data_IF_135563203303
#
_entry.id   IF_135563203303
#
_cell.length_a   1.000
_cell.length_b   1.000
_cell.length_c   1.000
_cell.angle_alpha   90.00
_cell.angle_beta   90.00
_cell.angle_gamma   90.00
#
_symmetry.space_group_name_H-M   'P 1'
#
loop_
_entity.id
_entity.type
_entity.pdbx_description
1 polymer ?
#
# COMPACT_ATOMS: atom_id res chain seq x y z
N UNK A 1 0.11 2.94 18.88
CA UNK A 1 -1.42 2.97 18.62
C UNK A 1 -1.43 4.13 17.38
N UNK A 2 -1.06 3.49 16.22
CA UNK A 2 -1.28 4.28 14.87
C UNK A 2 -2.05 3.46 13.85
N UNK A 3 -1.91 3.66 12.27
CA UNK A 3 -2.04 3.29 10.95
C UNK A 3 -0.38 3.07 10.12
N UNK A 4 -0.24 1.81 10.64
CA UNK A 4 0.92 1.00 9.71
C UNK A 4 0.88 0.67 8.45
N UNK A 5 1.34 1.25 7.40
CA UNK A 5 1.83 1.01 6.27
C UNK A 5 2.78 1.65 5.79
N UNK A 6 3.66 0.09 5.23
CA UNK A 6 5.23 0.50 4.92
C UNK A 6 5.60 -0.80 3.31
N UNK A 7 6.05 -0.52 2.56
CA UNK A 7 6.29 -1.02 1.40
C UNK A 7 7.59 -1.28 1.07
N UNK A 8 8.57 -2.56 1.12
CA UNK A 8 9.76 -2.48 0.74
C UNK A 8 9.94 -2.93 -0.66
N UNK A 9 11.27 -2.70 -1.49
CA UNK A 9 11.22 -3.21 -2.39
C UNK A 9 13.04 -3.76 -2.23
N UNK A 10 13.04 -4.73 -2.20
CA UNK A 10 14.69 -5.36 -1.99
C UNK A 10 15.08 -6.19 -3.24
N UNK A 11 16.50 -5.36 -3.94
CA UNK A 11 16.42 -5.77 -4.98
C UNK A 11 18.26 -5.88 -5.17
N UNK A 12 18.92 -6.78 -5.98
CA UNK A 12 20.63 -6.85 -5.50
C UNK A 12 21.29 -6.00 -5.77
N UNK A 13 20.59 -4.71 -5.89
CA UNK A 13 21.84 -3.53 -5.41
C UNK A 13 21.27 -3.37 -4.49
N UNK A 14 20.16 -2.88 -3.96
CA UNK A 14 20.16 -1.98 -3.31
C UNK A 14 18.70 -2.38 -2.34
N UNK A 15 18.15 -2.07 -0.93
CA UNK A 15 16.70 -2.34 -0.77
C UNK A 15 16.45 -0.50 -0.04
N UNK A 16 14.89 -0.44 -0.59
CA UNK A 16 14.26 0.72 -0.37
C UNK A 16 13.33 0.26 0.59
N UNK A 17 12.69 1.34 1.36
CA UNK A 17 11.56 1.41 2.24
C UNK A 17 10.69 2.87 2.08
N UNK A 18 9.40 3.06 1.54
CA UNK A 18 8.76 3.82 1.94
C UNK A 18 7.59 3.17 3.15
N UNK A 19 7.41 4.48 4.07
CA UNK A 19 7.37 4.26 5.29
C UNK A 19 7.78 4.09 6.48
N UNK A 20 9.16 3.70 6.45
CA UNK A 20 10.21 4.11 7.54
C UNK A 20 10.70 5.83 7.51
N UNK A 21 9.64 6.32 8.76
CA UNK A 21 10.02 7.74 8.72
C UNK A 21 9.26 7.81 10.39
N UNK A 22 9.88 9.47 10.73
CA UNK A 22 9.41 10.00 11.99
C UNK A 22 7.54 9.36 12.70
N UNK A 23 6.97 9.42 11.15
CA UNK A 23 5.49 9.34 11.54
C UNK A 23 5.00 7.78 11.73
N UNK A 24 5.83 6.69 11.44
CA UNK A 24 5.98 5.26 11.46
C UNK A 24 5.24 4.93 12.77
N UNK A 25 4.30 4.35 13.20
CA UNK A 25 3.15 3.97 14.44
C UNK A 25 4.33 2.87 14.92
N UNK A 26 5.73 2.67 15.07
CA UNK A 26 6.32 1.56 15.85
C UNK A 26 7.34 2.00 16.74
N UNK A 27 7.32 1.41 17.95
CA UNK A 27 8.59 2.26 18.58
C UNK A 27 9.85 1.35 18.99
N UNK A 28 10.88 1.92 18.19
CA UNK A 28 11.87 1.23 18.73
C UNK A 28 12.02 0.27 20.36
N UNK A 29 12.80 -0.70 20.22
CA UNK A 29 13.28 -1.47 21.06
C UNK A 29 14.70 -1.30 21.38
N UNK A 30 15.28 -0.80 20.52
CA UNK A 30 16.88 -0.76 20.48
C UNK A 30 17.26 0.33 21.12
N UNK A 31 18.69 0.68 21.83
CA UNK A 31 18.72 1.44 22.53
C UNK A 31 19.47 2.87 21.22
N UNK A 32 19.05 4.13 21.64
CA UNK A 32 19.59 5.12 20.82
C UNK A 32 18.71 5.39 19.46
N UNK A 33 17.88 4.63 18.93
CA UNK A 33 16.66 4.56 17.67
C UNK A 33 16.22 5.53 18.04
N UNK A 34 15.86 7.20 17.27
CA UNK A 34 14.84 8.10 17.34
C UNK A 34 13.20 7.24 17.02
N UNK A 35 12.75 7.34 17.90
CA UNK A 35 11.23 7.30 18.42
C UNK A 35 10.38 8.36 17.47
N UNK A 36 9.05 7.45 17.26
CA UNK A 36 8.39 8.13 16.11
C UNK A 36 7.47 9.43 16.90
N UNK A 37 7.29 10.56 15.91
CA UNK A 37 6.98 11.45 16.36
C UNK A 37 5.78 11.82 15.82
N UNK A 38 4.42 12.14 16.03
CA UNK A 38 3.22 11.89 15.63
C UNK A 38 3.07 11.01 14.17
N UNK A 39 2.94 9.91 15.33
CA UNK A 39 2.42 8.78 14.26
C UNK A 39 0.96 8.92 13.49
N UNK A 40 1.21 8.61 12.13
CA UNK A 40 -0.03 8.44 11.35
C UNK A 40 -1.45 7.55 12.05
N UNK A 41 -2.58 8.53 12.46
CA UNK A 41 -3.69 7.78 13.70
C UNK A 41 -4.36 7.71 12.95
N UNK A 42 -4.43 7.26 10.94
CA UNK A 42 -5.35 6.49 10.33
C UNK A 42 -5.39 6.61 8.89
N UNK A 43 -5.81 5.64 8.08
CA UNK A 43 -5.59 6.13 6.81
C UNK A 43 -6.10 6.89 5.72
N UNK A 44 -6.93 7.90 6.40
CA UNK A 44 -7.05 9.23 5.47
C UNK A 44 -6.53 10.27 6.40
N UNK A 45 -5.57 10.11 7.23
CA UNK A 45 -4.39 11.27 7.48
C UNK A 45 -3.25 10.81 6.30
N UNK A 46 -2.91 10.04 6.66
CA UNK A 46 -1.94 9.06 5.76
C UNK A 46 -1.86 9.35 4.38
N UNK A 47 -2.83 8.99 3.79
CA UNK A 47 -3.47 9.09 2.81
C UNK A 47 -3.59 10.67 1.91
N UNK A 48 -4.07 11.53 2.99
CA UNK A 48 -4.56 12.90 2.79
C UNK A 48 -4.28 13.07 0.77
N UNK A 49 -2.90 13.16 0.80
CA UNK A 49 -2.18 13.92 -0.24
C UNK A 49 -2.53 12.58 -1.61
N UNK A 50 -2.64 11.58 -1.46
CA UNK A 50 -3.16 10.40 -2.59
C UNK A 50 -4.20 10.19 -2.97
N UNK A 51 -5.55 10.89 -2.23
CA UNK A 51 -7.12 10.78 -2.28
C UNK A 51 -6.96 12.09 -2.85
N UNK A 52 -6.64 13.39 -2.55
CA UNK A 52 -6.59 14.61 -3.38
C UNK A 52 -5.87 14.20 -4.67
N UNK A 53 -4.57 13.75 -5.25
CA UNK A 53 -4.22 13.33 -6.56
C UNK A 53 -5.02 12.56 -7.14
N UNK A 54 -5.28 11.34 -6.41
CA UNK A 54 -6.57 10.57 -7.32
C UNK A 54 -7.78 11.45 -7.84
N UNK A 55 -8.65 11.96 -6.88
CA UNK A 55 -9.68 13.17 -7.25
C UNK A 55 -9.17 13.67 -8.34
N UNK A 56 -7.93 14.69 -8.45
CA UNK A 56 -7.44 15.40 -9.37
C UNK A 56 -6.91 14.68 -10.71
N UNK A 57 -6.69 13.00 -10.71
CA UNK A 57 -6.84 12.14 -11.99
C UNK A 57 -8.03 11.96 -11.96
N UNK A 58 -9.11 11.91 -11.39
CA UNK A 58 -10.34 11.52 -12.17
C UNK A 58 -11.09 12.79 -12.80
N UNK A 59 -10.92 14.07 -12.28
CA UNK A 59 -11.46 14.77 -13.05
C UNK A 59 -10.62 14.91 -14.42
N UNK A 60 -9.12 14.80 -14.51
CA UNK A 60 -8.93 15.52 -15.71
C UNK A 60 -8.91 14.06 -16.70
N UNK A 61 -9.54 12.56 -16.36
CA UNK A 61 -9.81 11.69 -16.88
C UNK A 61 -11.07 11.92 -17.47
N UNK A 62 -12.52 12.54 -16.87
CA UNK A 62 -13.35 12.93 -17.31
C UNK A 62 -12.89 14.12 -18.29
N UNK A 63 -12.56 14.98 -18.17
CA UNK A 63 -12.52 16.23 -18.86
C UNK A 63 -11.65 15.76 -19.88
N UNK A 64 -11.40 14.74 -20.37
CA UNK A 64 -10.47 14.14 -21.33
C UNK A 64 -8.89 14.89 -21.30
N UNK A 65 -8.37 15.17 -20.34
CA UNK A 65 -7.21 15.77 -20.15
C UNK A 65 -5.85 14.99 -19.66
N UNK A 66 -6.67 13.36 -19.41
CA UNK A 66 -5.59 12.89 -18.41
C UNK A 66 -5.27 10.96 -18.85
N UNK A 67 -4.77 10.09 -19.08
CA UNK A 67 -5.19 9.06 -19.44
C UNK A 67 -6.35 8.21 -18.20
N UNK A 68 -6.46 6.91 -18.17
CA UNK A 68 -7.04 5.92 -17.37
C UNK A 68 -5.89 5.17 -16.57
N UNK A 69 -5.41 6.19 -15.57
CA UNK A 69 -4.58 5.13 -14.77
C UNK A 69 -5.02 3.83 -14.05
N UNK A 70 -6.20 3.96 -13.80
CA UNK A 70 -6.91 2.67 -12.97
C UNK A 70 -7.81 2.20 -13.87
N UNK A 71 -7.61 1.51 -14.64
CA UNK A 71 -8.65 0.80 -15.68
C UNK A 71 -8.92 -0.26 -14.60
N UNK A 72 -10.37 -0.57 -15.00
CA UNK A 72 -11.37 -1.40 -14.35
C UNK A 72 -10.66 -3.00 -14.31
N UNK A 73 -9.81 -3.51 -15.39
CA UNK A 73 -9.28 -4.47 -15.50
C UNK A 73 -8.38 -4.45 -14.49
N UNK A 74 -7.48 -3.46 -14.16
CA UNK A 74 -6.53 -3.87 -12.82
C UNK A 74 -7.27 -4.05 -11.32
N UNK A 75 -8.37 -3.61 -11.09
CA UNK A 75 -8.90 -4.08 -10.31
C UNK A 75 -9.35 -5.30 -10.11
N UNK A 76 -9.62 -6.53 -11.11
CA UNK A 76 -9.85 -8.03 -11.16
C UNK A 76 -8.29 -8.89 -11.01
N UNK A 77 -7.13 -8.07 -11.62
CA UNK A 77 -6.28 -8.78 -11.02
C UNK A 77 -5.53 -8.82 -9.56
N UNK A 78 -5.75 -7.45 -9.29
CA UNK A 78 -6.03 -7.03 -7.76
C UNK A 78 -6.63 -8.22 -7.10
N UNK A 79 -7.98 -8.72 -7.16
CA UNK A 79 -8.95 -9.41 -6.23
C UNK A 79 -8.36 -10.72 -6.51
N UNK A 80 -8.29 -11.31 -7.94
CA UNK A 80 -7.51 -12.67 -7.68
C UNK A 80 -6.46 -12.93 -7.07
N UNK A 81 -5.61 -12.25 -6.96
CA UNK A 81 -4.67 -12.23 -5.65
C UNK A 81 -5.01 -11.95 -4.48
N UNK A 82 -6.19 -11.78 -4.32
CA UNK A 82 -6.86 -11.77 -2.58
C UNK A 82 -7.40 -13.02 -2.56
N UNK A 83 -8.37 -13.52 -3.75
CA UNK A 83 -8.70 -14.84 -3.58
C UNK A 83 -7.89 -15.85 -3.29
N UNK A 84 -7.08 -15.64 -3.93
CA UNK A 84 -5.53 -17.15 -3.40
C UNK A 84 -5.01 -16.57 -2.27
N UNK A 85 -5.01 -15.60 -1.92
CA UNK A 85 -4.44 -15.70 -0.54
C UNK A 85 -5.47 -16.25 0.63
N UNK A 86 -6.60 -15.79 0.18
CA UNK A 86 -8.13 -15.98 1.18
C UNK A 86 -7.66 -18.01 1.04
N UNK A 87 -8.02 -18.38 -0.21
CA UNK A 87 -8.32 -19.72 -0.97
C UNK A 87 -6.59 -20.24 0.48
N UNK A 88 -5.58 -20.14 0.29
CA UNK A 88 -4.57 -20.49 1.06
C UNK A 88 -4.34 -20.55 2.15
N UNK A 89 -5.06 -19.32 2.95
CA UNK A 89 -5.22 -19.66 4.16
C UNK A 89 -6.06 -20.70 4.72
N UNK A 90 -7.55 -20.82 4.10
CA UNK A 90 -8.31 -21.85 4.16
C UNK A 90 -7.50 -23.33 4.19
N UNK A 91 -6.87 -23.25 3.14
CA UNK A 91 -6.02 -24.69 2.80
C UNK A 91 -4.83 -24.85 3.94
N UNK A 92 -4.50 -23.85 4.02
CA UNK A 92 -2.72 -24.09 4.99
C UNK A 92 -1.56 -24.64 3.92
N UNK A 93 -2.10 -23.73 2.73
CA UNK A 93 -1.36 -24.56 1.24
C UNK A 93 -1.18 -23.66 0.55
N UNK A 94 -0.17 -23.46 -0.65
CA UNK A 94 0.24 -22.63 -1.04
C UNK A 94 -0.80 -22.32 -2.30
N UNK A 95 -1.45 -21.31 -3.18
CA UNK A 95 -2.47 -21.51 -4.32
C UNK A 95 -1.85 -20.62 -5.40
N UNK A 96 -1.68 -21.11 -6.54
CA UNK A 96 -1.39 -20.36 -7.85
C UNK A 96 -2.55 -19.51 -8.28
N UNK A 97 -2.21 -18.15 -8.85
CA UNK A 97 -3.46 -17.15 -9.12
C UNK A 97 -4.01 -17.81 -10.08
N UNK A 98 -3.48 -18.84 -11.04
CA UNK A 98 -4.02 -19.11 -12.41
C UNK A 98 -4.86 -20.26 -11.91
N UNK A 99 -5.35 -20.59 -10.65
CA UNK A 99 -6.20 -21.62 -10.07
C UNK A 99 -7.34 -20.46 -9.73
N UNK A 100 -7.70 -19.39 -10.03
CA UNK A 100 -8.53 -18.06 -9.17
C UNK A 100 -9.18 -17.88 -10.60
#
# INVERSE_FOLDING_TARGET
MGYDHRTEVIGSRDALSAGLGPQMPLRSADPGVTQPVDPYPSFPVRFHEAYAAEMAAFVALVAHEGPNLCPGSAATEALRVALAADLSLARNAAVRIDEI
#
